data_IF_520896143129
#
_entry.id   IF_520896143129
#
_cell.length_a   1.000
_cell.length_b   1.000
_cell.length_c   1.000
_cell.angle_alpha   90.00
_cell.angle_beta   90.00
_cell.angle_gamma   90.00
#
_symmetry.space_group_name_H-M   'P 1'
#
loop_
_entity.id
_entity.type
_entity.pdbx_description
1 polymer ?
#
# COMPACT_ATOMS: atom_id res chain seq x y z
N UNK A 1 11.99 10.87 -11.33
CA UNK A 1 11.78 9.45 -11.28
C UNK A 1 12.05 8.74 -12.80
N UNK A 2 12.22 9.50 -13.86
CA UNK A 2 12.33 8.51 -14.65
C UNK A 2 14.04 8.62 -15.16
N UNK A 3 14.48 9.66 -14.92
CA UNK A 3 15.92 9.13 -14.29
C UNK A 3 16.60 7.97 -13.77
N UNK A 4 15.97 7.59 -12.02
CA UNK A 4 16.01 6.72 -11.67
C UNK A 4 15.77 5.57 -12.03
N UNK A 5 14.77 5.45 -12.74
CA UNK A 5 14.14 4.44 -13.59
C UNK A 5 15.27 3.48 -14.78
N UNK A 6 15.71 4.64 -15.74
CA UNK A 6 16.80 4.53 -16.10
C UNK A 6 18.19 3.73 -15.73
N UNK A 7 18.56 4.80 -15.02
CA UNK A 7 19.88 4.16 -13.92
C UNK A 7 19.40 2.60 -13.33
N UNK A 8 18.60 2.37 -13.07
CA UNK A 8 18.07 1.37 -12.12
C UNK A 8 18.22 2.35 -10.61
N UNK A 9 17.30 1.96 -9.83
CA UNK A 9 17.57 2.33 -8.45
C UNK A 9 18.65 1.37 -7.60
N UNK A 10 19.07 1.86 -6.34
CA UNK A 10 19.74 0.99 -5.59
C UNK A 10 19.34 0.83 -4.33
N UNK A 11 19.62 -0.36 -4.06
CA UNK A 11 18.79 -0.83 -2.00
C UNK A 11 18.95 0.59 -1.55
N UNK A 12 20.36 1.16 -1.48
CA UNK A 12 20.23 2.31 -0.36
C UNK A 12 19.56 3.44 -1.15
N UNK A 13 19.13 3.64 -2.36
CA UNK A 13 18.02 5.05 -2.88
C UNK A 13 16.70 4.25 -2.18
N UNK A 14 16.56 3.43 -2.44
CA UNK A 14 14.83 2.65 -2.08
C UNK A 14 14.80 2.61 -0.46
N UNK A 15 16.17 2.35 0.30
CA UNK A 15 15.97 2.45 1.75
C UNK A 15 15.65 3.62 1.93
N UNK A 16 16.40 4.89 1.82
CA UNK A 16 16.33 5.96 1.76
C UNK A 16 15.22 6.86 1.47
N UNK A 17 14.16 6.64 0.17
CA UNK A 17 13.15 7.08 0.09
C UNK A 17 11.95 6.47 0.79
N UNK A 18 12.17 5.21 1.27
CA UNK A 18 11.18 4.72 2.43
C UNK A 18 11.07 4.90 3.64
N UNK A 19 12.59 5.34 4.16
CA UNK A 19 12.60 6.22 5.64
C UNK A 19 11.75 7.39 5.79
N UNK A 20 12.05 8.42 4.74
CA UNK A 20 11.48 9.51 4.36
C UNK A 20 10.18 9.19 4.40
N UNK A 21 9.38 8.60 3.71
CA UNK A 21 8.28 8.83 3.50
C UNK A 21 7.34 7.99 4.07
N UNK A 22 8.24 6.82 5.35
CA UNK A 22 7.96 6.76 6.66
C UNK A 22 7.80 7.66 7.81
N UNK A 23 8.43 8.54 7.47
CA UNK A 23 8.79 9.29 8.69
C UNK A 23 7.55 11.06 8.36
N UNK A 24 6.98 10.74 6.84
CA UNK A 24 5.88 11.60 6.90
C UNK A 24 4.84 11.03 6.50
N UNK A 25 4.55 9.70 7.08
CA UNK A 25 3.15 9.23 6.89
C UNK A 25 2.30 9.80 8.28
N UNK A 26 0.99 9.68 8.14
CA UNK A 26 0.27 9.56 8.80
C UNK A 26 0.10 8.56 9.89
N UNK A 27 0.48 8.23 11.33
CA UNK A 27 0.79 6.93 10.98
C UNK A 27 -0.38 6.45 12.12
N UNK A 28 -1.20 4.85 11.75
CA UNK A 28 -2.31 4.29 12.42
C UNK A 28 -1.79 3.53 13.64
N UNK A 29 -2.64 3.74 14.40
CA UNK A 29 -1.79 2.84 15.86
C UNK A 29 -2.59 1.74 16.06
N UNK A 30 -2.22 0.82 16.06
CA UNK A 30 -2.67 -0.91 15.89
C UNK A 30 -2.00 -1.71 17.24
N UNK A 31 -2.64 -2.05 18.54
CA UNK A 31 -2.35 -2.74 19.61
C UNK A 31 -2.08 -3.98 19.35
N UNK A 32 -3.24 -4.65 18.51
CA UNK A 32 -2.55 -6.39 18.03
C UNK A 32 -1.06 -6.52 17.37
N UNK A 33 -0.25 -7.36 17.53
CA UNK A 33 1.05 -7.14 17.57
C UNK A 33 1.89 -7.74 16.32
N UNK A 34 0.57 -9.03 15.42
CA UNK A 34 1.82 -9.60 14.54
C UNK A 34 0.55 -8.73 13.20
N UNK A 35 0.89 -7.78 12.96
CA UNK A 35 0.33 -7.26 11.42
C UNK A 35 0.74 -7.55 9.77
N UNK A 36 0.03 -7.91 9.58
CA UNK A 36 0.37 -8.73 8.10
C UNK A 36 -0.65 -7.13 6.78
N UNK A 37 0.31 -7.10 5.80
CA UNK A 37 0.11 -6.42 4.58
C UNK A 37 -0.16 -6.87 3.51
N UNK A 38 -1.18 -7.02 2.58
CA UNK A 38 -1.15 -7.85 1.35
C UNK A 38 -0.85 -6.73 0.75
N UNK A 39 -0.56 -5.73 0.37
CA UNK A 39 -0.18 -4.66 -0.33
C UNK A 39 1.17 -5.15 -1.20
N UNK A 40 0.58 -5.37 -2.53
CA UNK A 40 1.69 -5.72 -4.08
C UNK A 40 2.23 -4.01 -4.61
N UNK A 41 3.34 -4.35 -5.25
CA UNK A 41 3.86 -3.22 -5.68
C UNK A 41 3.19 -2.85 -7.20
N UNK A 42 1.88 -3.36 -7.94
CA UNK A 42 1.24 -2.82 -8.76
C UNK A 42 2.05 -2.55 -10.20
N UNK A 43 0.63 -2.43 -11.50
CA UNK A 43 1.28 -1.95 -12.38
C UNK A 43 2.11 -2.93 -13.45
N UNK A 44 2.06 -4.78 -12.95
CA UNK A 44 2.39 -5.65 -13.41
C UNK A 44 1.85 -5.54 -14.70
N UNK A 45 0.27 -5.66 -15.22
CA UNK A 45 -0.48 -5.21 -16.51
C UNK A 45 -1.08 -6.92 -16.48
N UNK A 46 -1.51 -7.20 -15.93
CA UNK A 46 -1.53 -8.75 -15.22
C UNK A 46 -2.91 -9.20 -15.28
N UNK A 47 -3.62 -7.60 -15.33
CA UNK A 47 -4.94 -7.88 -15.57
C UNK A 47 -6.45 -8.82 -14.79
N UNK A 48 -5.84 -9.05 -13.74
CA UNK A 48 -6.39 -9.99 -12.72
C UNK A 48 -7.62 -9.44 -12.07
N UNK A 49 -8.37 -9.60 -11.43
CA UNK A 49 -9.06 -9.13 -9.76
C UNK A 49 -8.06 -9.02 -9.24
N UNK A 50 -8.88 -8.60 -8.36
CA UNK A 50 -7.80 -7.58 -6.90
C UNK A 50 -7.21 -8.91 -5.83
N UNK A 51 -6.20 -9.61 -6.25
CA UNK A 51 -5.92 -10.74 -5.97
C UNK A 51 -5.60 -10.34 -4.15
N UNK A 52 -5.03 -9.42 -3.74
CA UNK A 52 -4.41 -8.58 -2.63
C UNK A 52 -5.54 -8.32 -1.97
N UNK A 53 -6.60 -7.45 -2.48
CA UNK A 53 -7.85 -7.73 -1.59
C UNK A 53 -8.54 -8.52 -1.42
N UNK A 54 -8.67 -9.83 -1.94
CA UNK A 54 -9.64 -10.59 -1.53
C UNK A 54 -8.54 -11.37 -0.40
N UNK A 55 -7.23 -11.90 -0.53
CA UNK A 55 -6.36 -12.41 0.14
C UNK A 55 -6.44 -11.49 1.68
N UNK A 56 -6.81 -10.15 1.38
CA UNK A 56 -6.39 -9.62 2.97
C UNK A 56 -8.10 -10.25 3.57
N UNK A 57 -9.20 -10.19 2.93
CA UNK A 57 -10.27 -11.07 4.04
C UNK A 57 -9.98 -12.32 4.29
N UNK A 58 -9.52 -13.24 3.41
CA UNK A 58 -9.17 -14.58 3.51
C UNK A 58 -8.23 -14.42 4.78
N UNK A 59 -7.07 -13.79 5.28
CA UNK A 59 -6.32 -13.29 5.86
C UNK A 59 -6.53 -13.24 7.15
N UNK A 60 -7.78 -12.27 7.43
CA UNK A 60 -8.77 -11.54 8.35
C UNK A 60 -9.16 -12.84 8.96
N UNK A 61 -10.25 -13.18 8.15
CA UNK A 61 -10.71 -15.10 7.87
C UNK A 61 -10.37 -15.80 9.06
N UNK A 62 -8.89 -15.97 8.80
CA UNK A 62 -8.48 -16.90 9.37
C UNK A 62 -8.07 -16.52 10.78
N UNK A 63 -7.78 -15.47 11.28
CA UNK A 63 -7.73 -14.82 12.46
C UNK A 63 -6.42 -13.83 12.14
N UNK A 64 -5.90 -13.68 11.42
CA UNK A 64 -4.57 -12.78 11.39
C UNK A 64 -5.27 -11.46 10.84
N UNK A 65 -4.37 -10.40 11.97
CA UNK A 65 -4.78 -9.09 11.86
C UNK A 65 -4.24 -8.75 10.49
N UNK A 66 -5.10 -7.40 9.63
CA UNK A 66 -4.35 -7.21 8.52
C UNK A 66 -4.81 -5.51 8.51
N UNK A 67 -3.59 -4.74 8.14
CA UNK A 67 -3.51 -3.97 7.95
C UNK A 67 -3.07 -3.43 6.49
N UNK A 68 -4.00 -3.54 5.82
CA UNK A 68 -3.91 -3.77 4.33
C UNK A 68 -3.75 -2.21 3.89
N UNK A 69 -2.82 -2.20 2.97
CA UNK A 69 -1.98 -0.55 2.75
C UNK A 69 -3.24 -0.60 0.85
N UNK A 70 -3.01 0.75 0.45
CA UNK A 70 -3.90 0.37 -1.10
C UNK A 70 -3.83 2.22 -1.31
N UNK A 71 -4.57 2.04 -2.07
CA UNK A 71 -4.82 3.04 -3.35
C UNK A 71 -5.74 2.68 -4.41
N UNK A 72 -6.54 3.87 -4.84
CA UNK A 72 -7.10 3.65 -6.60
C UNK A 72 -5.88 3.26 -7.14
N UNK A 73 -6.71 2.87 -8.42
CA UNK A 73 -5.72 2.55 -9.31
C UNK A 73 -5.03 3.51 -10.25
N UNK A 74 -3.85 3.52 -10.58
CA UNK A 74 -2.99 4.36 -11.37
C UNK A 74 -2.59 3.86 -12.80
N UNK A 75 -2.92 2.29 -13.15
CA UNK A 75 -2.35 2.06 -14.42
C UNK A 75 -3.68 0.50 -14.55
N UNK A 76 -4.45 0.39 -13.43
CA UNK A 76 -5.20 -0.99 -13.72
C UNK A 76 -6.43 -0.46 -13.86
N UNK A 77 -7.49 -1.18 -14.21
CA UNK A 77 -9.15 -0.67 -14.37
C UNK A 77 -9.39 -0.57 -13.25
N UNK A 78 -9.15 -1.20 -12.32
CA UNK A 78 -9.60 -1.05 -10.54
C UNK A 78 -8.71 -1.25 -9.74
N UNK A 79 -8.18 -0.40 -9.07
CA UNK A 79 -7.46 -0.34 -7.84
C UNK A 79 -8.01 -1.33 -6.38
N UNK A 80 -7.93 -1.61 -5.14
CA UNK A 80 -8.09 -1.59 -4.16
C UNK A 80 -9.22 -0.67 -3.70
N UNK A 81 -9.01 0.51 -3.52
CA UNK A 81 -9.76 1.44 -2.97
C UNK A 81 -10.67 1.50 -3.76
N UNK A 82 -11.33 1.34 -5.26
CA UNK A 82 -12.16 1.30 -5.44
C UNK A 82 -13.15 0.37 -5.53
N UNK A 83 -12.88 -1.04 -5.39
CA UNK A 83 -13.51 -2.21 -4.79
C UNK A 83 -13.93 -1.99 -3.75
N UNK A 84 -13.53 -1.53 -2.69
CA UNK A 84 -13.92 -1.77 -1.19
C UNK A 84 -15.15 -0.45 -0.50
N UNK A 85 -14.69 0.63 -1.87
CA UNK A 85 -16.26 1.56 -2.13
C UNK A 85 -17.17 1.31 -2.59
N UNK A 86 -16.88 0.07 -3.86
CA UNK A 86 -18.13 -0.12 -4.47
C UNK A 86 -18.73 -1.17 -3.57
N UNK A 87 -18.43 -1.74 -2.49
CA UNK A 87 -18.90 -2.82 -1.15
C UNK A 87 -19.11 -1.86 -0.61
N UNK A 88 -18.94 -0.83 -0.40
CA UNK A 88 -19.99 -0.05 0.68
C UNK A 88 -18.88 0.77 1.83
N UNK A 89 -17.77 0.29 1.68
CA UNK A 89 -16.51 0.94 2.99
C UNK A 89 -16.23 1.91 2.78
N UNK A 90 -16.76 2.83 3.68
CA UNK A 90 -16.28 4.39 3.76
C UNK A 90 -14.68 4.60 4.03
N UNK A 91 -13.83 5.16 2.97
CA UNK A 91 -12.41 5.47 2.73
C UNK A 91 -12.15 6.05 3.90
N UNK A 92 -13.18 7.41 4.10
CA UNK A 92 -12.59 8.74 4.32
C UNK A 92 -12.80 8.43 6.04
N UNK A 93 -12.35 7.56 6.69
CA UNK A 93 -12.24 7.62 8.08
C UNK A 93 -10.66 7.80 9.17
N UNK A 94 -11.32 8.20 9.98
CA UNK A 94 -9.66 8.90 10.47
C UNK A 94 -8.57 7.53 10.94
N UNK A 95 -7.26 7.91 11.14
CA UNK A 95 -6.47 6.39 11.09
C UNK A 95 -6.73 6.55 12.57
N UNK A 96 -7.21 6.63 13.72
CA UNK A 96 -7.93 5.83 14.71
C UNK A 96 -8.90 4.85 14.81
N UNK A 97 -9.72 4.97 13.73
CA UNK A 97 -10.98 4.12 13.06
C UNK A 97 -10.78 3.26 12.69
N UNK A 98 -9.29 3.73 11.60
CA UNK A 98 -8.50 2.53 10.67
C UNK A 98 -7.78 1.44 11.77
N UNK A 99 -7.46 2.22 12.92
CA UNK A 99 -6.76 1.02 14.18
C UNK A 99 -7.25 0.15 14.47
N UNK A 100 -8.46 0.88 14.77
CA UNK A 100 -10.04 0.06 15.91
C UNK A 100 -10.59 -0.72 14.85
N UNK A 101 -10.68 -0.39 13.70
CA UNK A 101 -11.07 -1.86 12.91
C UNK A 101 -9.89 -3.17 12.67
N UNK A 102 -8.81 -2.45 12.88
CA UNK A 102 -7.76 -3.71 12.99
C UNK A 102 -7.54 -4.37 14.08
N UNK A 103 -7.83 -3.76 15.31
CA UNK A 103 -7.89 -4.41 16.47
C UNK A 103 -9.13 -4.92 16.93
N UNK A 104 -10.27 -4.32 16.14
CA UNK A 104 -11.56 -5.19 16.59
C UNK A 104 -12.28 -6.31 15.72
N UNK A 105 -11.89 -5.85 14.71
CA UNK A 105 -12.75 -6.80 13.54
C UNK A 105 -11.36 -7.83 12.75
N UNK A 106 -10.24 -7.40 12.98
CA UNK A 106 -9.13 -8.18 12.66
C UNK A 106 -8.57 -7.36 11.22
N UNK A 107 -9.58 -6.70 10.26
CA UNK A 107 -8.93 -6.13 9.42
C UNK A 107 -8.95 -4.52 9.23
N UNK A 108 -8.47 -3.40 8.86
CA UNK A 108 -8.33 -2.17 8.40
C UNK A 108 -7.62 -1.79 7.24
N UNK A 109 -8.32 -0.36 6.29
CA UNK A 109 -7.79 -0.53 4.82
C UNK A 109 -6.74 1.05 5.32
N UNK A 110 -5.98 0.64 4.97
CA UNK A 110 -5.31 2.23 4.89
C UNK A 110 -4.62 2.80 3.52
N UNK A 111 -5.63 3.81 3.51
CA UNK A 111 -6.04 4.46 2.14
C UNK A 111 -4.65 5.68 1.87
N UNK A 112 -4.15 5.22 1.32
CA UNK A 112 -2.51 5.80 0.62
C UNK A 112 -3.08 7.48 0.53
N UNK A 113 -3.59 8.10 -0.02
CA UNK A 113 -4.38 8.86 0.02
C UNK A 113 -4.25 9.69 0.99
N UNK A 114 -4.98 9.44 2.10
CA UNK A 114 -5.17 10.33 3.38
C UNK A 114 -3.97 9.99 4.40
N UNK A 115 -2.91 9.23 3.87
CA UNK A 115 -1.81 8.98 4.96
C UNK A 115 -0.78 9.29 4.82
N UNK A 116 -0.90 9.54 3.04
CA UNK A 116 0.49 9.96 2.99
C UNK A 116 0.39 11.09 2.05
N UNK A 117 0.21 12.74 2.74
CA UNK A 117 0.46 13.33 2.18
C UNK A 117 1.52 13.95 1.00
N UNK A 118 2.41 13.48 1.37
CA UNK A 118 3.75 13.97 0.70
C UNK A 118 3.64 13.72 -1.21
N UNK A 119 2.78 12.97 -0.78
CA UNK A 119 2.60 12.02 -2.27
C UNK A 119 1.46 13.09 -2.82
N UNK A 120 1.42 14.00 -2.56
CA UNK A 120 0.30 15.10 -3.29
C UNK A 120 1.60 15.87 -4.60
N UNK A 121 2.31 15.61 -4.30
CA UNK A 121 3.51 16.53 -5.04
C UNK A 121 4.18 15.56 -6.12
N UNK A 122 3.86 14.12 -6.13
CA UNK A 122 4.31 12.89 -6.89
C UNK A 122 3.19 12.64 -7.49
N UNK A 123 2.00 12.72 -7.41
CA UNK A 123 0.69 11.72 -7.82
C UNK A 123 0.68 12.31 -9.24
N UNK A 124 0.33 13.95 -8.87
CA UNK A 124 0.23 14.13 -10.80
C UNK A 124 1.24 13.82 -11.84
N UNK A 125 2.28 13.70 -11.27
CA UNK A 125 3.33 13.47 -12.44
C UNK A 125 3.20 12.07 -12.75
N UNK A 126 3.06 11.07 -12.09
CA UNK A 126 3.15 9.28 -11.83
C UNK A 126 1.49 8.84 -13.17
N UNK A 127 0.88 9.79 -12.65
CA UNK A 127 -0.38 10.09 -13.56
C UNK A 127 -0.04 10.46 -15.10
N UNK A 128 0.73 11.39 -14.91
CA UNK A 128 0.77 11.77 -16.73
C UNK A 128 1.76 10.53 -17.19
N UNK A 129 2.91 10.88 -16.27
CA UNK A 129 4.06 9.48 -17.03
C UNK A 129 3.21 8.12 -17.18
N UNK A 130 2.65 7.51 -16.23
CA UNK A 130 1.74 6.16 -16.81
C UNK A 130 3.04 5.39 -16.82
N UNK A 131 4.16 5.11 -15.55
CA UNK A 131 5.59 4.23 -15.63
C UNK A 131 5.33 3.85 -14.38
N UNK A 132 5.72 2.66 -14.27
CA UNK A 132 6.58 1.95 -13.52
C UNK A 132 7.60 2.52 -12.77
N UNK A 133 7.60 3.31 -11.46
CA UNK A 133 8.38 3.78 -10.83
C UNK A 133 8.95 3.49 -9.28
N UNK A 134 10.15 3.85 -9.03
CA UNK A 134 10.28 3.59 -7.60
C UNK A 134 9.38 3.67 -6.29
N UNK A 135 8.20 4.51 -6.86
CA UNK A 135 6.79 4.62 -6.05
C UNK A 135 6.22 3.58 -6.08
N UNK A 136 6.03 2.27 -6.80
CA UNK A 136 5.57 1.08 -6.99
C UNK A 136 6.04 0.64 -6.39
N UNK A 137 7.15 0.39 -5.79
CA UNK A 137 8.17 -0.83 -4.72
C UNK A 137 8.09 0.15 -3.29
N UNK A 138 7.71 1.40 -3.04
CA UNK A 138 7.61 2.14 -1.98
C UNK A 138 6.69 1.95 -1.03
N UNK A 139 5.34 1.62 -1.90
CA UNK A 139 4.24 0.54 -1.11
C UNK A 139 4.05 -0.06 -0.49
N UNK A 140 4.59 -1.34 -0.60
CA UNK A 140 4.31 -1.90 0.56
C UNK A 140 5.62 -2.26 1.40
N UNK A 141 6.57 -1.03 1.44
CA UNK A 141 7.72 -0.50 2.58
C UNK A 141 7.35 0.07 3.26
N UNK A 142 6.06 0.78 2.97
CA UNK A 142 6.32 2.10 3.76
C UNK A 142 4.76 2.25 4.53
N UNK A 143 3.97 0.94 5.10
CA UNK A 143 2.86 1.05 5.67
C UNK A 143 2.42 1.86 6.81
N UNK A 144 1.68 2.48 7.21
CA UNK A 144 1.76 3.32 8.18
C UNK A 144 1.10 2.73 9.26
N UNK A 145 0.72 1.49 9.39
CA UNK A 145 0.74 0.66 10.74
C UNK A 145 1.98 0.11 10.88
N UNK A 146 2.86 0.19 10.24
CA UNK A 146 4.28 -0.56 10.19
C UNK A 146 4.07 -2.38 10.30
N UNK A 147 2.64 -2.93 9.49
CA UNK A 147 3.34 -4.17 9.12
C UNK A 147 4.48 -4.33 8.19
N UNK A 148 4.99 -5.46 9.01
CA UNK A 148 6.49 -6.12 8.65
C UNK A 148 6.11 -7.05 8.01
N UNK A 149 5.82 -7.81 8.14
CA UNK A 149 5.29 -8.89 6.41
C UNK A 149 5.24 -8.29 5.40
N UNK A 150 4.70 -7.32 5.25
CA UNK A 150 4.36 -6.55 3.60
C UNK A 150 5.79 -6.87 2.84
N UNK A 151 6.59 -7.32 3.16
CA UNK A 151 8.12 -6.83 2.56
C UNK A 151 8.55 -8.45 1.79
N UNK A 152 8.27 -9.33 2.19
CA UNK A 152 8.47 -10.37 1.26
C UNK A 152 7.83 -10.48 0.20
N UNK A 153 6.33 -10.42 0.00
CA UNK A 153 5.93 -10.45 -1.36
C UNK A 153 6.44 -9.13 -2.10
N UNK A 154 7.13 -8.01 -2.01
CA UNK A 154 7.46 -7.22 -2.91
C UNK A 154 8.78 -7.71 -3.10
N UNK A 155 9.43 -8.33 -2.41
CA UNK A 155 10.83 -8.87 -2.82
C UNK A 155 10.75 -9.90 -3.60
N UNK A 156 9.88 -10.73 -3.72
CA UNK A 156 9.52 -11.70 -5.16
C UNK A 156 9.37 -11.13 -6.08
N UNK A 157 8.13 -9.55 -5.99
CA UNK A 157 7.49 -9.40 -7.31
C UNK A 157 9.00 -8.72 -8.22
N UNK A 158 9.70 -8.25 -7.36
CA UNK A 158 10.99 -7.41 -7.45
C UNK A 158 12.09 -8.31 -8.39
N UNK A 159 12.15 -9.84 -8.26
CA UNK A 159 12.87 -10.82 -9.23
C UNK A 159 12.48 -10.86 -10.93
N UNK A 160 13.66 -10.48 -11.35
CA UNK A 160 13.91 -10.28 -12.62
C UNK A 160 13.34 -11.58 -13.59
#
# INVERSE_FOLDING_TARGET
>A
LVGLRMKGETVAEITGAARVMRSLATPVQVQSGNLVDTCGTGGDGSRTFNISTTAAFVVAGAGVHVAKHGNRSATSQCGSADVLEALGVNLNVSPETVGACVDEIGIGFLFARNLHAAMKHVGPIRAELKLRTVFNILGPLTNPAGAEAAAAAAAEAAAP
#
